data_IF_626051444428
#
_entry.id   IF_626051444428
#
_cell.length_a   1.000
_cell.length_b   1.000
_cell.length_c   1.000
_cell.angle_alpha   90.00
_cell.angle_beta   90.00
_cell.angle_gamma   90.00
#
_symmetry.space_group_name_H-M   'P 1'
#
loop_
_entity.id
_entity.type
_entity.pdbx_description
1 polymer ?
#
# COMPACT_ATOMS: atom_id res chain seq x y z
N UNK A 1 -9.93 17.48 -18.93
CA UNK A 1 -9.47 17.28 -17.69
C UNK A 1 -9.98 15.63 -17.18
N UNK A 2 -9.06 15.16 -16.35
CA UNK A 2 -9.17 14.11 -15.75
C UNK A 2 -10.12 13.75 -14.06
N UNK A 3 -11.22 13.48 -14.68
CA UNK A 3 -11.80 13.53 -13.00
C UNK A 3 -11.22 12.62 -11.95
N UNK A 4 -11.76 12.84 -10.63
CA UNK A 4 -11.31 12.11 -9.91
C UNK A 4 -11.60 10.22 -9.61
N UNK A 5 -12.90 10.04 -10.57
CA UNK A 5 -13.47 9.05 -11.16
C UNK A 5 -12.63 8.25 -11.71
N UNK A 6 -11.97 9.30 -13.07
CA UNK A 6 -11.72 8.41 -14.44
C UNK A 6 -10.20 7.75 -13.61
N UNK A 7 -9.57 8.80 -12.55
CA UNK A 7 -8.34 8.70 -12.14
C UNK A 7 -8.74 6.87 -10.70
N UNK A 8 -9.49 6.80 -10.37
CA UNK A 8 -9.85 5.94 -9.69
C UNK A 8 -10.25 4.46 -10.39
N UNK A 9 -10.39 4.82 -11.48
CA UNK A 9 -10.63 3.65 -12.39
C UNK A 9 -9.44 3.26 -12.97
N UNK A 10 -8.61 4.10 -13.54
CA UNK A 10 -7.46 3.29 -13.93
C UNK A 10 -7.02 3.24 -12.81
N UNK A 11 -6.56 3.82 -11.43
CA UNK A 11 -6.02 3.12 -10.12
C UNK A 11 -6.55 1.88 -10.47
N UNK A 12 -7.86 1.13 -9.89
CA UNK A 12 -8.52 -0.01 -9.52
C UNK A 12 -8.04 -1.22 -10.97
N UNK A 13 -7.94 -0.68 -12.58
CA UNK A 13 -7.48 -1.67 -13.58
C UNK A 13 -6.06 -2.03 -13.70
N UNK A 14 -5.28 -1.16 -12.61
CA UNK A 14 -3.80 -1.45 -13.11
C UNK A 14 -3.16 -2.42 -12.10
N UNK A 15 -3.62 -1.41 -10.39
CA UNK A 15 -2.83 -1.73 -9.42
C UNK A 15 -3.86 -2.50 -7.87
N UNK A 16 -2.81 -2.97 -7.41
CA UNK A 16 -3.96 -3.52 -6.74
C UNK A 16 -3.55 -4.47 -5.72
N UNK A 17 -3.57 -4.19 -4.42
CA UNK A 17 -2.92 -4.83 -3.00
C UNK A 17 -3.31 -6.20 -2.59
N UNK A 18 -4.43 -6.54 -2.99
CA UNK A 18 -5.20 -8.17 -3.26
C UNK A 18 -4.12 -9.01 -2.84
N UNK A 19 -4.17 -9.64 -1.97
CA UNK A 19 -3.25 -11.49 -1.94
C UNK A 19 -4.49 -12.42 -2.85
N UNK A 20 -4.01 -12.90 -4.04
CA UNK A 20 -4.80 -13.77 -4.79
C UNK A 20 -5.08 -14.93 -4.13
N UNK A 21 -6.02 -15.55 -4.68
CA UNK A 21 -6.54 -16.72 -3.91
C UNK A 21 -5.39 -17.88 -4.00
N UNK A 22 -4.62 -18.69 -3.46
CA UNK A 22 -4.00 -19.73 -4.00
C UNK A 22 -4.43 -21.00 -5.00
N UNK A 23 -5.67 -21.31 -4.75
CA UNK A 23 -6.15 -22.19 -5.78
C UNK A 23 -6.34 -22.20 -7.26
N UNK A 24 -6.80 -20.75 -7.07
CA UNK A 24 -7.25 -20.02 -8.79
C UNK A 24 -5.88 -19.25 -9.20
N UNK A 25 -5.17 -18.78 -8.83
CA UNK A 25 -3.93 -18.20 -9.37
C UNK A 25 -2.55 -18.19 -8.32
N UNK A 26 -2.03 -19.40 -8.48
CA UNK A 26 -1.13 -20.19 -7.61
C UNK A 26 0.31 -19.52 -8.04
N UNK A 27 0.52 -19.14 -9.09
CA UNK A 27 1.61 -18.11 -9.44
C UNK A 27 1.58 -17.05 -8.79
N UNK A 28 0.82 -16.25 -8.92
CA UNK A 28 0.61 -14.90 -9.01
C UNK A 28 0.36 -14.74 -7.33
N UNK A 29 0.04 -15.76 -6.65
CA UNK A 29 -0.27 -15.62 -5.29
C UNK A 29 0.79 -16.15 -4.74
N UNK A 30 2.18 -17.12 -5.20
CA UNK A 30 3.44 -17.08 -4.69
C UNK A 30 4.11 -16.05 -4.73
N UNK A 31 4.34 -15.14 -5.97
CA UNK A 31 4.61 -13.81 -6.26
C UNK A 31 4.58 -13.41 -5.25
N UNK A 32 3.24 -12.49 -5.05
CA UNK A 32 2.57 -11.47 -4.01
C UNK A 32 3.49 -11.71 -2.59
N UNK A 33 2.95 -13.27 -2.37
CA UNK A 33 3.31 -13.80 -1.13
C UNK A 33 4.41 -13.36 -0.65
N UNK A 34 5.60 -13.55 -1.49
CA UNK A 34 6.78 -13.66 -1.33
C UNK A 34 8.03 -12.57 -1.70
N UNK A 35 7.22 -11.85 -2.80
CA UNK A 35 8.04 -10.41 -3.08
C UNK A 35 6.98 -9.00 -2.65
N UNK A 36 5.60 -8.83 -2.10
CA UNK A 36 5.10 -7.98 -2.09
C UNK A 36 4.55 -7.80 -0.96
N UNK A 37 4.42 -8.63 0.38
CA UNK A 37 4.19 -8.98 1.51
C UNK A 37 5.37 -8.03 2.41
N UNK A 38 4.98 -6.42 3.02
CA UNK A 38 5.86 -6.26 3.80
C UNK A 38 5.95 -7.37 5.22
N UNK A 39 6.85 -7.30 6.02
CA UNK A 39 6.89 -7.96 7.01
C UNK A 39 6.61 -7.22 8.11
N UNK A 40 5.31 -7.72 9.17
CA UNK A 40 4.58 -7.78 10.19
C UNK A 40 5.50 -6.67 11.10
N UNK A 41 6.58 -7.62 11.53
CA UNK A 41 7.44 -6.94 12.60
C UNK A 41 8.67 -5.85 11.79
N UNK A 42 8.27 -5.48 10.88
CA UNK A 42 9.46 -3.97 10.41
C UNK A 42 10.78 -4.30 11.04
N UNK A 43 11.95 -4.22 10.20
CA UNK A 43 12.94 -3.95 10.61
C UNK A 43 13.49 -2.38 10.97
N UNK A 44 14.32 -2.08 11.80
CA UNK A 44 14.94 -0.84 11.97
C UNK A 44 15.39 -0.06 11.07
N UNK A 45 15.97 -0.75 10.18
CA UNK A 45 15.92 -0.26 8.27
C UNK A 45 14.45 0.39 7.53
N UNK A 46 13.35 -0.28 7.98
CA UNK A 46 12.29 0.24 7.65
C UNK A 46 11.39 1.14 8.78
N UNK A 47 11.65 1.64 9.99
CA UNK A 47 11.26 2.08 10.29
C UNK A 47 12.37 3.82 10.27
N UNK A 48 11.10 4.65 10.63
CA UNK A 48 11.82 6.34 10.51
C UNK A 48 10.75 6.87 11.55
N UNK A 49 11.98 7.85 12.46
CA UNK A 49 11.43 8.58 13.47
C UNK A 49 10.29 9.37 12.69
N UNK A 50 9.40 9.95 13.63
CA UNK A 50 8.47 10.52 13.44
C UNK A 50 8.08 11.23 14.94
N UNK A 51 8.63 12.90 14.32
CA UNK A 51 8.09 13.99 15.37
C UNK A 51 6.81 14.90 15.54
N UNK A 52 5.92 14.84 16.49
CA UNK A 52 4.54 15.53 16.29
C UNK A 52 4.37 16.21 17.64
N UNK A 53 4.24 17.20 17.95
CA UNK A 53 3.74 18.08 19.15
C UNK A 53 4.78 17.69 20.12
N UNK A 54 6.16 17.71 19.63
CA UNK A 54 6.90 17.23 20.43
C UNK A 54 7.41 15.43 21.16
N UNK A 55 6.49 15.00 20.40
CA UNK A 55 6.37 13.47 20.40
C UNK A 55 7.11 12.72 19.58
N UNK A 56 7.88 12.18 19.60
CA UNK A 56 8.97 11.22 19.25
C UNK A 56 8.64 9.88 18.74
N UNK A 57 8.25 9.20 17.85
CA UNK A 57 7.83 7.95 17.60
C UNK A 57 8.31 7.22 16.23
N UNK A 58 8.42 5.29 16.62
CA UNK A 58 9.02 5.39 15.09
C UNK A 58 7.79 4.80 14.85
N UNK A 59 7.93 5.10 13.23
CA UNK A 59 6.93 4.11 12.56
C UNK A 59 7.41 3.13 10.94
N UNK A 60 6.55 2.54 10.45
CA UNK A 60 7.13 2.28 9.01
C UNK A 60 6.90 2.98 8.00
N UNK A 61 8.54 3.47 7.61
CA UNK A 61 8.37 4.30 6.54
C UNK A 61 7.70 3.87 5.43
N UNK A 62 6.97 2.90 5.10
CA UNK A 62 6.42 2.68 4.21
C UNK A 62 4.45 2.67 4.48
N UNK A 63 4.43 3.11 5.57
CA UNK A 63 3.12 3.47 6.14
C UNK A 63 2.00 1.85 6.58
N UNK A 64 3.57 0.45 6.86
CA UNK A 64 2.70 -0.25 7.19
C UNK A 64 2.06 -0.76 8.41
N UNK A 65 1.37 -1.31 8.72
CA UNK A 65 0.27 -1.46 8.22
C UNK A 65 -0.81 -0.37 7.53
N UNK A 66 -1.10 -0.89 5.91
CA UNK A 66 -2.18 0.14 5.49
C UNK A 66 -3.42 -0.12 5.77
N UNK A 67 -4.20 0.96 6.31
CA UNK A 67 -5.82 1.13 6.39
C UNK A 67 -6.23 -0.04 5.65
N UNK A 68 -7.25 -1.17 6.07
CA UNK A 68 -8.18 -1.43 5.32
C UNK A 68 -9.07 -0.82 4.73
N UNK A 69 -9.88 -0.60 3.50
CA UNK A 69 -10.86 0.03 2.95
C UNK A 69 -11.64 -0.37 1.81
N UNK A 70 -12.85 0.11 2.01
CA UNK A 70 -13.64 -0.64 0.59
C UNK A 70 -13.88 -0.44 -0.52
N UNK A 71 -12.79 1.30 -0.48
CA UNK A 71 -12.99 1.86 -1.96
C UNK A 71 -11.52 2.84 -2.13
N UNK A 72 -10.94 2.41 -3.53
CA UNK A 72 -9.83 4.07 -3.62
C UNK A 72 -10.13 5.21 -3.55
N UNK A 73 -9.39 5.74 -2.41
CA UNK A 73 -9.62 7.23 -2.56
C UNK A 73 -8.38 7.80 -3.19
N UNK A 74 -8.69 9.34 -3.46
CA UNK A 74 -7.75 10.10 -3.36
C UNK A 74 -7.39 10.62 -2.80
N UNK A 75 -6.35 10.83 -2.03
CA UNK A 75 -5.50 11.98 -0.65
C UNK A 75 -5.35 13.51 -1.37
N UNK A 76 -6.61 13.99 -1.25
CA UNK A 76 -6.71 15.53 -1.79
C UNK A 76 -5.37 16.57 -1.00
N UNK A 77 -5.08 16.36 0.18
CA UNK A 77 -4.36 17.26 0.81
C UNK A 77 -3.17 16.61 1.33
N UNK A 78 -1.71 16.65 0.58
CA UNK A 78 -1.04 15.73 0.86
C UNK A 78 0.21 16.72 1.59
N UNK A 79 -0.06 17.99 1.86
CA UNK A 79 0.71 18.51 2.51
C UNK A 79 0.94 18.36 3.79
N UNK A 80 -0.45 19.06 4.07
CA UNK A 80 -0.93 19.00 6.01
C UNK A 80 -0.67 17.74 6.79
N UNK A 81 -0.06 16.86 6.20
CA UNK A 81 0.34 15.27 6.80
C UNK A 81 1.98 15.03 7.24
N UNK A 82 2.76 15.81 6.74
CA UNK A 82 4.09 16.19 7.41
C UNK A 82 3.49 16.84 9.26
N UNK A 83 3.24 16.21 9.67
CA UNK A 83 2.75 17.14 10.97
C UNK A 83 1.48 16.21 11.67
N UNK A 84 0.32 15.50 11.24
CA UNK A 84 -0.91 14.71 11.79
C UNK A 84 -0.75 13.33 11.99
N UNK A 85 -1.06 12.85 13.05
CA UNK A 85 -0.90 11.62 13.70
C UNK A 85 -1.33 10.84 12.77
N UNK A 86 -2.21 10.85 11.79
CA UNK A 86 -2.89 9.67 10.70
C UNK A 86 -2.63 10.19 9.40
N UNK A 87 -1.60 10.64 8.99
CA UNK A 87 -0.95 11.46 7.71
C UNK A 87 -0.60 10.20 6.83
N UNK A 88 -1.32 10.41 5.68
CA UNK A 88 -0.38 9.50 4.76
C UNK A 88 0.59 10.09 3.44
N UNK A 89 1.64 9.87 3.25
CA UNK A 89 2.47 10.71 1.89
C UNK A 89 1.79 10.23 1.13
N UNK A 90 1.00 9.07 0.60
CA UNK A 90 0.42 8.40 -0.57
C UNK A 90 -0.54 9.38 -1.05
N UNK A 91 -0.61 9.50 -2.52
CA UNK A 91 -1.60 9.93 -3.49
C UNK A 91 -2.82 9.37 -3.58
N UNK A 92 -2.85 8.08 -3.13
CA UNK A 92 -4.33 7.51 -3.35
C UNK A 92 -3.97 6.38 -1.87
N UNK A 93 -5.03 6.20 -1.80
CA UNK A 93 -5.11 5.18 -0.58
C UNK A 93 -6.63 3.89 -1.51
N UNK A 94 -5.50 2.48 -1.48
CA UNK A 94 -6.09 1.50 -2.14
C UNK A 94 -6.95 0.87 -1.35
N UNK A 95 -7.90 0.61 -2.09
CA UNK A 95 -9.15 -0.91 -1.41
C UNK A 95 -8.13 -1.83 -0.75
N UNK A 96 -8.58 -2.02 0.15
CA UNK A 96 -7.63 -3.23 0.86
C UNK A 96 -8.50 -4.18 1.98
N UNK A 97 -8.43 -5.64 1.71
CA UNK A 97 -8.92 -6.03 2.67
C UNK A 97 -8.72 -6.53 3.94
N UNK A 98 -9.59 -5.92 5.10
CA UNK A 98 -8.82 -6.05 6.75
C UNK A 98 -8.00 -7.98 6.82
N UNK A 99 -7.34 -8.12 7.64
CA UNK A 99 -6.52 -9.14 7.89
C UNK A 99 -6.41 -9.74 6.25
N UNK A 100 -6.17 -9.48 5.55
CA UNK A 100 -5.49 -10.10 4.25
C UNK A 100 -4.61 -8.81 4.08
N UNK A 101 -5.27 -8.09 3.33
CA UNK A 101 -4.36 -7.07 2.25
C UNK A 101 -3.22 -5.96 2.98
N UNK A 102 -3.74 -5.65 3.96
CA UNK A 102 -2.82 -4.74 5.01
C UNK A 102 -1.29 -4.44 4.64
N UNK A 103 -0.75 -5.71 4.27
CA UNK A 103 0.74 -5.44 4.68
C UNK A 103 1.03 -5.98 3.14
N UNK A 104 0.28 -5.90 1.81
CA UNK A 104 0.88 -5.92 0.90
C UNK A 104 1.42 -4.82 0.19
N UNK A 105 1.82 -4.69 -0.77
CA UNK A 105 2.32 -3.76 -1.62
C UNK A 105 1.20 -3.31 -2.24
N UNK A 106 1.28 -1.92 -3.10
CA UNK A 106 0.34 -1.76 -4.22
C UNK A 106 1.85 -2.27 -4.95
N UNK A 107 0.57 -3.26 -5.75
CA UNK A 107 1.61 -3.75 -7.22
C UNK A 107 0.52 -4.27 -8.53
N UNK A 108 1.31 -3.81 -9.77
CA UNK A 108 0.77 -4.27 -10.82
C UNK A 108 0.98 -5.78 -11.21
N UNK A 109 -0.52 -6.62 -11.32
CA UNK A 109 0.03 -7.96 -11.76
C UNK A 109 0.55 -8.37 -12.85
N UNK A 110 0.66 -7.54 -13.76
CA UNK A 110 0.84 -7.62 -15.33
C UNK A 110 2.77 -7.82 -15.27
N UNK A 111 2.96 -6.69 -14.69
CA UNK A 111 4.40 -6.11 -14.71
C UNK A 111 4.81 -6.67 -13.18
N UNK A 112 4.43 -7.60 -12.42
CA UNK A 112 5.05 -8.29 -10.77
C UNK A 112 5.20 -9.78 -11.93
N UNK A 113 4.19 -10.47 -12.83
CA UNK A 113 4.30 -11.42 -13.77
C UNK A 113 5.58 -11.74 -14.29
N UNK A 114 5.92 -10.36 -15.25
CA UNK A 114 6.63 -10.06 -16.22
C UNK A 114 8.07 -10.31 -15.66
N UNK A 115 8.73 -9.33 -14.59
CA UNK A 115 9.64 -8.81 -13.54
C UNK A 115 9.99 -9.60 -13.00
N UNK A 116 9.27 -10.59 -11.69
CA UNK A 116 9.46 -11.15 -10.73
C UNK A 116 10.19 -10.86 -9.76
N UNK A 117 9.89 -9.34 -9.28
CA UNK A 117 10.33 -8.55 -8.13
C UNK A 117 9.70 -8.04 -7.69
N UNK A 118 10.39 -7.02 -6.48
CA UNK A 118 9.44 -6.41 -5.62
C UNK A 118 9.22 -4.85 -6.37
N UNK A 119 8.27 -4.65 -6.22
CA UNK A 119 7.64 -3.42 -6.68
C UNK A 119 6.89 -2.26 -5.53
N UNK A 120 7.66 -1.41 -5.13
CA UNK A 120 7.36 -0.42 -3.75
C UNK A 120 7.47 1.31 -4.09
#
# INVERSE_FOLDING_TARGET
DDTEEKIVDFINRHITARLPDPAKEPLLHGLVDRLQRHNKNCTNTCKRLVKYQGRVSQRCRFEFPRKASRRTVINKNREVLLGVRTATTKYYTLRRRKDRDEHINDYNPAILLAWRGNID
#
